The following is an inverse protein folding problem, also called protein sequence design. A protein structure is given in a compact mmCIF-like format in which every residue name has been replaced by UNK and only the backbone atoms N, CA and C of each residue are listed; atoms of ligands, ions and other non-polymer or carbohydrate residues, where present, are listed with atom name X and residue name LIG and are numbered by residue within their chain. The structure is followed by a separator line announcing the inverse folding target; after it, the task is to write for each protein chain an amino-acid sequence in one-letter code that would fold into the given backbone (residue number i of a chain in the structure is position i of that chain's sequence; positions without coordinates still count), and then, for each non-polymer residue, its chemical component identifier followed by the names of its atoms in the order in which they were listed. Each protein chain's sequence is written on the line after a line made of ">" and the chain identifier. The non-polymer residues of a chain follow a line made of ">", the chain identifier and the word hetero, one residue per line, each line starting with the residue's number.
data_IF_644270051869
#
_entry.id   IF_644270051869
#
_cell.length_a   1.000
_cell.length_b   1.000
_cell.length_c   1.000
_cell.angle_alpha   90.00
_cell.angle_beta   90.00
_cell.angle_gamma   90.00
#
_symmetry.space_group_name_H-M   'P 1'
#
loop_
_entity.id
_entity.type
_entity.pdbx_description
1 polymer ?
#
# COMPACT_ATOMS: atom_id res chain seq x y z
N UNK A 1 -35.37 28.91 -39.29
CA UNK A 1 -34.81 29.35 -40.49
C UNK A 1 -33.66 29.55 -40.51
N UNK A 2 -33.13 28.91 -41.24
CA UNK A 2 -31.62 28.54 -42.64
C UNK A 2 -30.87 29.86 -42.46
N UNK A 3 -29.76 30.09 -42.23
CA UNK A 3 -28.52 30.68 -43.39
C UNK A 3 -26.74 30.35 -42.99
N UNK A 4 -26.49 29.75 -43.10
CA UNK A 4 -25.19 29.49 -44.23
C UNK A 4 -24.64 30.48 -44.48
N UNK A 5 -23.22 30.06 -45.01
CA UNK A 5 -21.91 30.68 -45.59
C UNK A 5 -21.02 31.06 -44.67
N UNK A 6 -19.03 30.25 -44.78
CA UNK A 6 -18.88 29.98 -45.82
C UNK A 6 -17.49 29.28 -45.84
N UNK A 7 -16.85 28.44 -46.67
CA UNK A 7 -16.14 27.27 -47.11
C UNK A 7 -14.68 28.06 -47.30
N UNK A 8 -13.22 27.82 -47.36
CA UNK A 8 -12.60 27.77 -47.94
C UNK A 8 -11.51 26.69 -47.98
N UNK A 9 -11.57 25.14 -48.76
CA UNK A 9 -10.69 24.98 -48.71
C UNK A 9 -9.15 25.00 -49.34
N UNK A 10 -7.84 24.28 -48.83
CA UNK A 10 -6.41 24.36 -49.78
C UNK A 10 -5.88 23.26 -49.67
N UNK A 11 -5.90 22.33 -50.78
CA UNK A 11 -5.21 21.22 -51.02
C UNK A 11 -3.67 21.94 -51.37
N UNK A 12 -2.38 21.05 -50.89
CA UNK A 12 -1.54 20.90 -51.85
C UNK A 12 -0.71 19.69 -51.95
N UNK A 13 -0.89 19.06 -53.31
CA UNK A 13 0.12 17.87 -53.53
C UNK A 13 1.27 18.45 -54.22
N UNK A 14 2.15 17.87 -53.98
CA UNK A 14 3.86 17.77 -55.13
C UNK A 14 4.42 16.43 -55.05
N UNK A 15 4.74 15.62 -55.88
CA UNK A 15 5.30 15.31 -56.53
C UNK A 15 6.19 15.53 -57.13
N UNK A 16 7.66 14.59 -57.06
CA UNK A 16 8.61 14.70 -57.89
C UNK A 16 9.46 13.77 -57.74
N UNK A 17 10.07 13.05 -58.38
CA UNK A 17 10.71 11.96 -58.86
C UNK A 17 12.13 12.10 -58.95
N UNK A 18 13.72 11.13 -58.26
CA UNK A 18 14.92 11.55 -58.84
C UNK A 18 15.54 10.16 -58.63
N UNK A 19 15.98 9.53 -59.49
CA UNK A 19 16.50 8.66 -59.75
C UNK A 19 17.80 8.65 -59.65
N UNK A 20 18.51 7.65 -58.82
CA UNK A 20 20.28 7.67 -59.13
C UNK A 20 20.84 6.16 -58.52
N UNK A 21 21.30 5.73 -59.77
CA UNK A 21 21.47 3.86 -59.81
C UNK A 21 23.37 3.76 -59.22
N UNK A 22 23.67 3.08 -58.42
CA UNK A 22 25.02 2.25 -59.25
C UNK A 22 24.99 0.87 -59.33
N UNK A 23 25.15 0.62 -60.27
CA UNK A 23 25.37 -1.13 -60.94
C UNK A 23 26.94 -1.38 -59.78
N UNK A 24 26.72 -2.40 -59.95
CA UNK A 24 27.28 -3.79 -60.30
C UNK A 24 26.89 -5.14 -60.31
N UNK A 25 27.06 -5.52 -61.54
CA UNK A 25 26.33 -6.88 -61.52
C UNK A 25 27.62 -8.11 -61.67
N UNK A 26 26.57 -9.20 -61.11
CA UNK A 26 27.72 -10.58 -61.71
C UNK A 26 26.26 -11.82 -61.68
N UNK A 27 25.99 -12.08 -62.73
CA UNK A 27 24.60 -13.18 -63.01
C UNK A 27 25.50 -14.38 -62.18
N UNK A 28 25.00 -15.75 -61.64
CA UNK A 28 24.13 -16.85 -62.28
C UNK A 28 23.30 -17.55 -61.58
N UNK A 29 22.13 -17.97 -61.93
CA UNK A 29 21.03 -19.19 -61.87
C UNK A 29 21.46 -20.49 -60.77
N UNK A 30 20.58 -20.27 -60.64
CA UNK A 30 20.60 -21.91 -59.99
C UNK A 30 18.78 -22.32 -59.22
N UNK A 31 18.08 -22.65 -59.60
CA UNK A 31 16.31 -22.87 -59.57
C UNK A 31 16.81 -23.50 -58.32
N UNK A 32 15.29 -23.14 -57.78
CA UNK A 32 14.88 -24.49 -56.59
C UNK A 32 14.25 -24.04 -55.43
N UNK A 33 12.94 -24.71 -55.91
CA UNK A 33 11.82 -24.40 -54.86
C UNK A 33 11.71 -25.03 -53.57
N UNK A 34 11.55 -24.33 -52.54
CA UNK A 34 11.12 -24.63 -51.51
C UNK A 34 10.22 -23.55 -50.44
N UNK A 35 9.11 -24.44 -50.18
CA UNK A 35 8.74 -23.17 -49.11
C UNK A 35 9.41 -23.06 -47.46
N UNK A 36 9.59 -21.67 -47.35
CA UNK A 36 10.07 -21.75 -46.04
C UNK A 36 8.78 -21.58 -45.23
N UNK A 37 8.23 -22.24 -44.34
CA UNK A 37 6.99 -22.17 -43.05
C UNK A 37 7.95 -21.23 -42.83
N UNK A 38 7.18 -19.62 -42.11
CA UNK A 38 7.91 -18.43 -41.25
C UNK A 38 7.10 -18.94 -39.76
N UNK A 39 7.98 -19.87 -39.38
CA UNK A 39 7.63 -20.13 -38.13
C UNK A 39 7.77 -19.01 -37.06
N UNK A 40 6.68 -18.42 -36.91
CA UNK A 40 6.34 -17.16 -36.03
C UNK A 40 7.02 -17.90 -34.55
N UNK A 41 8.05 -17.93 -34.06
CA UNK A 41 8.62 -17.92 -32.74
C UNK A 41 7.81 -16.93 -31.65
N UNK A 42 6.66 -17.38 -31.44
CA UNK A 42 5.90 -17.00 -29.73
C UNK A 42 7.03 -16.75 -29.35
N UNK A 43 6.92 -16.09 -28.79
CA UNK A 43 7.97 -15.80 -27.01
C UNK A 43 6.77 -16.46 -26.40
N UNK A 44 7.01 -17.74 -25.77
CA UNK A 44 6.59 -18.39 -24.23
C UNK A 44 7.21 -17.53 -23.17
N UNK A 45 7.11 -16.07 -22.78
CA UNK A 45 7.43 -15.76 -21.38
C UNK A 45 7.30 -16.53 -20.26
N UNK A 46 7.51 -17.80 -20.35
CA UNK A 46 7.98 -18.31 -19.34
C UNK A 46 8.85 -18.12 -18.53
N UNK A 47 8.54 -17.00 -17.63
CA UNK A 47 9.19 -16.91 -16.61
C UNK A 47 9.79 -17.88 -15.62
N UNK A 48 10.91 -18.09 -15.98
CA UNK A 48 11.84 -19.41 -15.26
C UNK A 48 12.47 -18.38 -13.83
N UNK A 49 11.75 -17.83 -12.69
CA UNK A 49 11.65 -17.40 -11.68
C UNK A 49 11.36 -18.68 -10.85
N UNK A 50 12.25 -18.63 -10.17
CA UNK A 50 12.28 -19.34 -8.56
C UNK A 50 11.43 -18.33 -7.59
N UNK A 51 10.12 -17.92 -8.29
CA UNK A 51 9.57 -16.90 -7.28
C UNK A 51 9.20 -17.20 -5.87
N UNK A 52 10.31 -16.90 -4.67
CA UNK A 52 10.23 -16.93 -3.17
C UNK A 52 8.71 -16.36 -2.88
N UNK A 53 7.59 -17.60 -2.55
CA UNK A 53 6.14 -17.34 -1.81
C UNK A 53 7.14 -16.50 -0.70
N UNK A 54 5.98 -15.29 -0.46
CA UNK A 54 6.26 -14.65 0.56
C UNK A 54 5.57 -15.35 1.83
N UNK A 55 4.15 -15.27 0.94
CA UNK A 55 3.02 -15.72 1.98
C UNK A 55 1.66 -15.09 0.94
N UNK A 56 0.38 -16.22 1.80
CA UNK A 56 -0.68 -16.09 0.63
C UNK A 56 -1.65 -15.66 1.77
N UNK A 57 -2.83 -15.72 1.03
CA UNK A 57 -4.26 -15.37 2.21
C UNK A 57 -4.68 -17.13 2.34
N UNK A 58 -5.58 -17.06 3.38
CA UNK A 58 -5.85 -18.46 3.88
C UNK A 58 -7.06 -19.00 2.71
N UNK A 59 -7.23 -18.21 1.75
CA UNK A 59 -7.79 -19.06 0.66
C UNK A 59 -6.93 -19.33 -0.77
N UNK A 60 -5.56 -18.64 -0.53
CA UNK A 60 -5.09 -18.84 -1.61
C UNK A 60 -5.21 -18.14 -3.07
N UNK A 61 -6.13 -16.92 -2.87
CA UNK A 61 -6.21 -16.23 -3.85
C UNK A 61 -5.59 -14.85 -3.83
N UNK A 62 -5.07 -15.10 -3.17
CA UNK A 62 -3.52 -13.72 -2.74
C UNK A 62 -2.51 -14.39 -2.43
N UNK A 63 -1.66 -13.88 -3.33
CA UNK A 63 -0.15 -14.69 -3.24
C UNK A 63 0.94 -13.60 -3.45
N UNK A 64 2.09 -13.23 -2.80
CA UNK A 64 2.80 -12.16 -2.25
C UNK A 64 4.16 -12.76 -2.59
N UNK A 65 4.96 -12.81 -3.89
CA UNK A 65 5.63 -13.38 -4.35
C UNK A 65 7.10 -12.30 -4.14
N UNK A 66 8.62 -12.83 -3.73
CA UNK A 66 9.75 -11.54 -3.77
C UNK A 66 10.21 -11.60 -5.55
N UNK A 67 10.19 -10.60 -5.84
CA UNK A 67 10.98 -10.28 -7.22
C UNK A 67 12.71 -10.20 -6.72
N UNK A 68 13.25 -9.84 -5.42
CA UNK A 68 14.92 -9.54 -5.12
C UNK A 68 14.38 -9.68 -4.05
N UNK A 69 15.67 -10.17 -3.09
CA UNK A 69 15.51 -10.33 -1.34
C UNK A 69 17.10 -9.95 -1.58
N UNK A 70 17.65 -8.73 -0.70
CA UNK A 70 18.70 -8.29 -0.21
C UNK A 70 19.18 -7.94 0.79
N UNK A 71 19.78 -8.05 1.93
CA UNK A 71 20.62 -7.36 2.92
C UNK A 71 19.14 -7.57 3.85
N UNK A 72 18.70 -8.40 3.89
CA UNK A 72 17.28 -8.93 4.80
C UNK A 72 16.26 -7.94 4.54
N UNK A 73 16.14 -7.68 2.96
CA UNK A 73 15.12 -6.78 2.96
C UNK A 73 14.21 -7.35 1.30
N UNK A 74 13.02 -7.35 1.35
CA UNK A 74 12.47 -7.52 0.01
C UNK A 74 12.20 -6.34 -0.66
N UNK A 75 13.09 -6.72 -2.04
CA UNK A 75 12.97 -5.44 -2.86
C UNK A 75 11.91 -5.60 -4.20
N UNK A 76 10.75 -4.87 -4.17
CA UNK A 76 9.85 -5.42 -5.34
C UNK A 76 9.41 -6.69 -5.10
N UNK A 77 7.72 -6.74 -5.20
CA UNK A 77 6.92 -7.89 -5.20
C UNK A 77 6.19 -7.97 -6.23
N UNK A 78 5.81 -9.16 -6.19
CA UNK A 78 5.02 -9.62 -7.36
C UNK A 78 3.74 -10.24 -6.86
N UNK A 79 2.59 -9.25 -6.69
CA UNK A 79 1.13 -9.72 -6.30
C UNK A 79 0.14 -10.92 -7.38
N UNK A 80 -0.07 -12.18 -7.15
CA UNK A 80 -0.65 -12.39 -7.96
C UNK A 80 -2.31 -12.60 -7.06
N UNK A 81 -3.11 -12.25 -7.54
CA UNK A 81 -4.79 -11.79 -7.48
C UNK A 81 -5.47 -12.29 -7.99
N UNK A 82 -6.49 -14.19 -7.66
CA UNK A 82 -6.99 -14.54 -8.91
C UNK A 82 -6.47 -15.21 -10.30
N UNK A 83 -5.06 -15.10 -9.98
CA UNK A 83 -4.59 -15.72 -11.26
C UNK A 83 -4.12 -14.42 -12.24
N UNK A 84 -4.21 -13.05 -11.68
CA UNK A 84 -3.76 -12.21 -12.63
C UNK A 84 -2.27 -11.53 -11.78
N UNK A 85 -1.05 -11.57 -12.59
CA UNK A 85 0.17 -10.87 -11.42
C UNK A 85 0.50 -9.60 -12.11
N UNK A 86 1.24 -8.99 -11.17
CA UNK A 86 2.18 -7.68 -11.38
C UNK A 86 2.93 -7.49 -10.45
N UNK A 87 3.94 -6.65 -10.29
CA UNK A 87 5.06 -6.05 -9.78
C UNK A 87 4.57 -4.63 -9.21
N UNK A 88 4.91 -5.19 -8.01
CA UNK A 88 4.92 -3.46 -7.67
C UNK A 88 6.30 -3.22 -6.64
N UNK A 89 6.45 -1.70 -6.48
CA UNK A 89 7.69 -1.36 -5.65
C UNK A 89 8.36 -1.67 -3.88
N UNK A 90 7.29 -2.64 -3.82
CA UNK A 90 7.49 -2.53 -2.13
C UNK A 90 8.11 -2.95 -1.94
N UNK A 91 8.72 -2.49 -0.67
CA UNK A 91 9.86 -2.65 0.29
C UNK A 91 10.13 -2.74 1.64
N UNK A 92 10.19 -4.26 2.43
CA UNK A 92 10.07 -4.10 3.33
C UNK A 92 10.84 -5.31 4.24
N UNK A 93 11.58 -5.35 5.24
CA UNK A 93 12.40 -6.34 5.88
C UNK A 93 11.93 -8.14 5.92
N UNK A 94 12.69 -8.47 5.24
CA UNK A 94 12.93 -9.79 4.79
C UNK A 94 13.45 -10.71 6.35
N UNK A 95 12.46 -10.60 7.66
CA UNK A 95 13.11 -10.84 8.59
C UNK A 95 12.08 -12.26 9.09
N UNK A 96 12.54 -13.53 9.15
CA UNK A 96 12.21 -14.54 10.00
C UNK A 96 11.12 -13.95 11.07
N UNK A 97 10.02 -14.66 10.80
CA UNK A 97 8.88 -14.35 12.41
C UNK A 97 7.85 -13.30 12.14
N UNK A 98 8.49 -12.12 11.02
CA UNK A 98 7.88 -10.78 10.82
C UNK A 98 7.64 -11.06 9.59
N UNK A 99 6.11 -12.04 9.20
CA UNK A 99 5.67 -11.95 7.62
C UNK A 99 4.57 -11.27 7.61
N UNK A 100 4.43 -10.84 6.43
CA UNK A 100 2.97 -9.91 5.45
C UNK A 100 2.07 -10.78 6.08
N UNK A 101 0.65 -9.67 6.57
CA UNK A 101 -0.46 -10.31 6.70
C UNK A 101 -0.79 -9.84 5.36
N UNK A 102 -1.74 -11.45 4.85
CA UNK A 102 -2.34 -11.03 3.19
C UNK A 102 -3.41 -11.57 3.72
N UNK A 103 -4.85 -10.56 2.93
CA UNK A 103 -6.23 -11.24 3.24
C UNK A 103 -6.80 -10.93 1.84
N UNK A 104 -7.65 -12.04 1.95
CA UNK A 104 -8.73 -11.36 0.70
C UNK A 104 -10.40 -11.08 0.98
N UNK A 105 -11.01 -9.93 0.99
CA UNK A 105 -12.34 -9.40 1.61
C UNK A 105 -12.05 -8.24 0.94
N UNK A 106 -13.85 -7.95 0.77
CA UNK A 106 -14.57 -6.78 0.32
C UNK A 106 -14.37 -5.89 1.26
N UNK A 107 -13.23 -4.98 1.24
CA UNK A 107 -13.29 -3.46 2.10
C UNK A 107 -13.77 -2.82 1.62
N UNK A 108 -14.29 -2.61 0.68
CA UNK A 108 -15.02 -1.55 -0.29
C UNK A 108 -16.39 -1.33 0.11
N UNK A 109 -17.15 -2.31 0.53
CA UNK A 109 -18.66 -2.77 0.34
C UNK A 109 -19.14 -2.97 -1.04
N UNK A 110 -18.13 -2.92 -1.94
CA UNK A 110 -18.95 -3.13 -3.33
C UNK A 110 -19.20 -4.26 -3.90
N UNK A 111 -19.03 -5.71 -2.67
CA UNK A 111 -19.24 -6.96 -3.57
C UNK A 111 -18.29 -7.66 -4.30
N UNK A 112 -17.03 -6.95 -4.19
CA UNK A 112 -15.89 -7.14 -4.88
C UNK A 112 -14.86 -7.31 -3.55
N UNK A 113 -14.10 -8.14 -3.75
CA UNK A 113 -12.97 -8.78 -2.81
C UNK A 113 -11.82 -7.89 -3.23
N UNK A 114 -10.99 -7.48 -2.24
CA UNK A 114 -9.85 -6.74 -2.64
C UNK A 114 -8.54 -7.44 -1.97
N UNK A 115 -7.44 -7.31 -2.65
CA UNK A 115 -6.30 -8.14 -1.82
C UNK A 115 -6.09 -6.65 -0.77
N UNK A 116 -5.66 -7.57 0.91
CA UNK A 116 -5.46 -6.58 1.66
C UNK A 116 -4.07 -6.89 2.31
N UNK A 117 -2.90 -6.36 2.29
CA UNK A 117 -1.01 -6.67 2.56
C UNK A 117 -1.07 -5.89 3.53
N UNK A 118 -0.44 -6.14 4.85
CA UNK A 118 0.07 -5.15 5.75
C UNK A 118 1.54 -6.06 5.90
N UNK A 119 2.73 -5.25 5.78
CA UNK A 119 3.77 -5.07 5.85
C UNK A 119 4.59 -4.71 6.57
N UNK A 120 5.44 -5.46 7.32
CA UNK A 120 6.03 -4.85 8.47
C UNK A 120 7.41 -3.75 8.32
N UNK A 121 7.37 -2.50 8.59
CA UNK A 121 8.02 -1.46 8.20
C UNK A 121 9.43 -1.54 9.64
N UNK A 122 9.13 -1.37 10.54
CA UNK A 122 10.05 -1.28 11.91
C UNK A 122 10.03 -1.78 13.00
N UNK A 123 10.70 -2.91 13.88
CA UNK A 123 10.35 -3.17 15.55
C UNK A 123 11.89 -3.03 15.46
N UNK A 124 11.35 -1.73 17.06
CA UNK A 124 12.93 -2.26 18.10
C UNK A 124 12.25 -1.71 19.07
N UNK A 125 12.51 -2.48 20.45
CA UNK A 125 12.11 -1.97 21.66
C UNK A 125 11.14 -0.70 21.66
N UNK A 126 10.00 -0.84 21.77
CA UNK A 126 8.82 0.41 22.21
C UNK A 126 8.30 0.13 20.97
N UNK A 127 9.24 0.20 19.44
CA UNK A 127 8.72 0.56 18.19
C UNK A 127 7.74 -0.89 17.81
N UNK A 128 6.83 -0.70 16.79
CA UNK A 128 6.38 -1.63 15.89
C UNK A 128 5.49 -0.66 14.78
N UNK A 129 5.84 -0.54 13.63
CA UNK A 129 5.41 0.04 12.46
C UNK A 129 4.96 -0.68 11.04
N UNK A 130 3.98 -0.72 11.03
CA UNK A 130 3.04 -1.74 9.54
C UNK A 130 2.71 -0.36 8.51
N UNK A 131 3.42 -0.91 7.38
CA UNK A 131 2.15 -0.09 6.23
C UNK A 131 1.17 -1.01 5.87
N UNK A 132 0.15 -0.46 4.49
CA UNK A 132 -0.90 -1.32 4.50
C UNK A 132 -0.88 -1.04 3.09
N UNK A 133 -1.18 -2.31 2.01
CA UNK A 133 -1.52 -1.96 0.54
C UNK A 133 -2.94 -2.46 0.44
N UNK A 134 -3.79 -1.97 -0.51
CA UNK A 134 -5.10 -2.67 -1.02
C UNK A 134 -5.38 -2.41 -2.32
N UNK A 135 -5.28 -3.56 -3.08
CA UNK A 135 -5.20 -4.00 -4.15
C UNK A 135 -6.72 -4.28 -5.04
N UNK A 136 -7.05 -3.77 -6.06
CA UNK A 136 -8.69 -3.92 -6.67
C UNK A 136 -8.11 -5.26 -7.34
N UNK A 137 -8.85 -6.25 -7.34
CA UNK A 137 -9.24 -7.76 -8.20
C UNK A 137 -9.45 -7.04 -10.08
N UNK A 138 -10.01 -5.93 -9.89
CA UNK A 138 -10.15 -5.96 -11.41
C UNK A 138 -8.80 -5.86 -12.07
N UNK A 139 -8.08 -5.14 -11.89
CA UNK A 139 -7.22 -4.06 -12.89
C UNK A 139 -5.70 -4.31 -11.72
N UNK A 140 -5.70 -4.42 -10.75
CA UNK A 140 -4.58 -4.90 -10.02
C UNK A 140 -4.03 -3.24 -9.19
N UNK A 141 -4.99 -2.22 -9.63
CA UNK A 141 -4.81 -0.68 -9.04
C UNK A 141 -4.78 -0.80 -7.49
N UNK A 142 -3.83 -0.17 -6.83
CA UNK A 142 -3.60 0.22 -5.59
C UNK A 142 -4.88 1.28 -4.86
N UNK A 143 -5.82 0.95 -4.01
CA UNK A 143 -6.54 1.97 -3.36
C UNK A 143 -5.60 2.93 -2.18
N UNK A 144 -5.82 4.16 -2.33
CA UNK A 144 -4.73 4.85 -1.36
C UNK A 144 -6.11 4.89 0.06
N UNK A 145 -5.37 4.12 1.15
CA UNK A 145 -5.92 4.62 2.18
C UNK A 145 -4.65 5.78 2.98
N UNK A 146 -5.53 7.02 3.77
CA UNK A 146 -5.07 7.69 4.52
C UNK A 146 -4.13 7.69 5.76
N UNK A 147 -2.99 8.76 6.12
CA UNK A 147 -2.33 8.10 7.06
C UNK A 147 -2.97 7.88 8.16
N UNK A 148 -2.88 6.56 9.33
CA UNK A 148 -3.97 6.94 10.61
C UNK A 148 -3.46 8.16 11.43
N UNK A 149 -1.58 8.71 11.34
CA UNK A 149 -0.90 9.56 11.87
C UNK A 149 -1.77 10.39 11.67
N UNK A 150 -2.08 10.95 10.29
CA UNK A 150 -2.45 12.52 9.80
C UNK A 150 -3.60 12.24 10.38
N UNK A 151 -4.49 11.27 10.10
CA UNK A 151 -6.14 11.23 10.83
C UNK A 151 -6.10 11.32 12.10
N UNK A 152 -5.19 10.95 13.06
CA UNK A 152 -5.12 11.47 14.39
C UNK A 152 -4.77 13.00 15.36
N UNK A 153 -3.38 13.56 14.32
CA UNK A 153 -3.24 14.49 14.11
C UNK A 153 -4.31 15.76 14.33
N UNK A 154 -5.35 15.05 12.76
CA UNK A 154 -6.15 16.25 12.79
C UNK A 154 -6.99 16.48 13.80
N UNK A 155 -7.28 15.20 14.22
CA UNK A 155 -9.02 14.97 14.83
C UNK A 155 -8.67 14.49 16.80
N UNK A 156 -7.64 14.59 16.86
CA UNK A 156 -7.70 14.04 18.09
C UNK A 156 -7.03 14.93 19.03
N UNK A 157 -7.21 15.85 19.66
CA UNK A 157 -6.51 16.27 21.15
C UNK A 157 -6.28 15.52 22.52
N UNK A 158 -4.60 15.75 22.30
CA UNK A 158 -4.35 15.11 23.51
C UNK A 158 -3.47 16.35 24.85
N UNK A 159 -3.52 16.29 25.81
CA UNK A 159 -3.52 16.94 27.22
C UNK A 159 -2.42 15.81 27.98
N UNK A 160 -1.01 16.23 28.64
CA UNK A 160 -0.41 15.21 29.76
C UNK A 160 -0.15 16.54 30.40
N UNK A 161 -0.66 16.58 32.04
CA UNK A 161 -0.22 17.46 33.32
C UNK A 161 0.45 16.22 33.96
N UNK A 162 1.84 16.80 34.40
CA UNK A 162 2.79 16.19 35.24
C UNK A 162 2.39 16.92 36.65
N UNK A 163 2.20 16.40 37.41
CA UNK A 163 2.09 16.17 38.78
C UNK A 163 2.94 15.84 39.68
N UNK A 164 4.57 15.91 39.78
CA UNK A 164 5.72 15.56 40.47
C UNK A 164 5.20 13.58 40.47
N UNK A 165 5.71 13.51 39.30
CA UNK A 165 5.55 12.15 38.56
C UNK A 165 4.26 11.54 38.52
N UNK A 166 2.89 12.21 39.20
CA UNK A 166 1.51 12.02 38.55
C UNK A 166 1.19 12.22 37.13
N UNK A 167 1.18 11.43 36.26
CA UNK A 167 0.61 12.09 35.23
C UNK A 167 -1.13 12.18 35.24
N UNK A 168 -1.69 13.15 34.47
CA UNK A 168 -3.00 13.17 34.00
C UNK A 168 -3.19 13.00 32.22
N UNK A 169 -3.64 12.63 31.69
CA UNK A 169 -3.49 12.21 30.50
C UNK A 169 -5.00 12.68 30.22
N UNK A 170 -5.57 13.46 29.08
CA UNK A 170 -6.53 13.89 28.84
C UNK A 170 -6.85 13.60 27.04
N UNK A 171 -7.75 12.18 26.80
CA UNK A 171 -8.07 12.77 24.93
C UNK A 171 -9.08 12.99 24.80
N UNK A 172 -9.39 13.61 23.56
CA UNK A 172 -10.44 14.26 22.68
C UNK A 172 -10.71 13.99 21.80
N UNK A 173 -11.49 13.54 21.56
CA UNK A 173 -11.99 12.55 19.93
C UNK A 173 -13.76 12.94 19.55
N UNK A 174 -13.54 14.55 18.81
CA UNK A 174 -14.99 15.40 19.13
C UNK A 174 -15.71 15.62 20.33
N UNK A 175 -17.29 15.44 20.64
CA UNK A 175 -17.31 15.91 21.53
C UNK A 175 -16.75 15.15 22.89
N UNK A 176 -15.93 14.08 23.06
CA UNK A 176 -16.12 12.79 23.91
C UNK A 176 -14.25 13.42 24.45
N UNK A 177 -14.31 13.25 25.73
CA UNK A 177 -13.30 13.45 26.70
C UNK A 177 -12.68 12.12 27.49
N UNK A 178 -11.83 11.57 27.36
CA UNK A 178 -11.45 10.41 27.95
C UNK A 178 -10.00 11.01 28.86
N UNK A 179 -9.89 10.47 29.95
CA UNK A 179 -8.68 10.68 31.05
C UNK A 179 -8.48 9.67 32.05
N UNK A 180 -7.05 9.61 31.67
CA UNK A 180 -6.25 8.13 32.66
C UNK A 180 -5.43 8.88 33.54
N UNK A 181 -5.10 8.51 34.59
CA UNK A 181 -3.81 8.87 35.59
C UNK A 181 -2.80 7.42 35.23
N UNK A 182 -1.73 7.66 34.95
CA UNK A 182 -0.61 7.10 34.79
C UNK A 182 0.77 7.65 35.78
N UNK A 183 1.61 6.67 36.31
CA UNK A 183 2.63 6.63 36.89
C UNK A 183 3.53 6.84 36.08
N UNK A 184 4.32 7.98 36.41
CA UNK A 184 5.82 8.78 35.56
C UNK A 184 7.13 8.42 36.37
N UNK A 185 7.71 9.13 35.86
CA UNK A 185 9.17 9.33 36.98
C UNK A 185 8.91 10.68 37.14
N UNK A 186 9.16 11.19 38.43
CA UNK A 186 9.29 12.57 38.71
C UNK A 186 10.17 13.61 38.56
N UNK A 187 11.25 12.89 37.75
CA UNK A 187 12.75 13.63 37.35
C UNK A 187 12.75 13.61 35.88
N UNK A 188 11.75 13.11 35.25
CA UNK A 188 11.53 13.18 34.04
C UNK A 188 11.07 14.38 33.21
N UNK A 189 11.60 15.04 32.26
CA UNK A 189 10.48 16.14 31.68
C UNK A 189 9.59 15.38 30.48
N UNK A 190 8.14 15.41 30.82
CA UNK A 190 7.22 14.96 30.00
C UNK A 190 6.64 15.79 29.17
N UNK A 191 6.77 15.72 28.05
CA UNK A 191 5.48 16.81 27.25
C UNK A 191 4.30 16.99 27.62
N UNK A 192 4.23 17.81 27.20
CA UNK A 192 2.68 18.07 27.55
C UNK A 192 1.33 17.91 26.36
N UNK A 193 1.43 16.71 25.75
CA UNK A 193 0.58 15.69 24.46
C UNK A 193 1.56 14.95 24.57
N UNK A 194 0.77 13.69 24.24
CA UNK A 194 1.00 12.20 23.86
C UNK A 194 1.64 12.08 22.39
N UNK A 195 2.80 11.18 22.39
CA UNK A 195 3.65 11.25 21.10
C UNK A 195 2.85 9.79 20.81
N UNK A 196 2.90 10.04 19.29
CA UNK A 196 1.94 8.93 18.26
C UNK A 196 3.10 8.76 17.38
N UNK A 197 3.09 7.03 16.53
CA UNK A 197 4.13 7.02 15.44
C UNK A 197 5.21 5.61 15.88
N UNK A 198 5.02 5.66 17.26
CA UNK A 198 5.93 4.44 17.70
C UNK A 198 4.83 3.21 17.72
N UNK A 199 4.17 2.77 17.94
CA UNK A 199 3.38 1.86 17.03
C UNK A 199 1.76 1.93 16.28
N UNK A 200 2.32 1.46 15.23
CA UNK A 200 1.29 1.86 14.00
C UNK A 200 0.59 0.26 13.58
N UNK A 201 -0.50 -0.55 13.78
CA UNK A 201 -0.56 -2.07 13.39
C UNK A 201 -2.06 -2.07 12.81
N UNK A 202 -1.73 -2.43 11.45
CA UNK A 202 -2.93 -2.70 10.71
C UNK A 202 -3.56 -4.35 10.91
N UNK A 203 -4.65 -4.06 10.39
CA UNK A 203 -5.91 -5.16 10.64
C UNK A 203 -7.08 -5.36 9.78
N UNK A 204 -7.55 -6.54 9.44
CA UNK A 204 -8.94 -6.14 8.67
C UNK A 204 -9.47 -7.07 9.81
N UNK A 205 -10.53 -6.78 10.18
CA UNK A 205 -11.60 -6.85 11.08
C UNK A 205 -13.11 -6.95 10.74
N UNK A 206 -13.80 -8.42 10.23
CA UNK A 206 -15.01 -8.26 9.02
C UNK A 206 -15.13 -7.24 8.20
N UNK A 207 -14.34 -7.49 7.48
CA UNK A 207 -13.69 -6.82 6.46
C UNK A 207 -13.45 -5.37 6.31
N UNK A 208 -13.01 -4.67 7.70
CA UNK A 208 -13.18 -3.36 7.74
C UNK A 208 -11.49 -3.64 8.26
N UNK A 209 -10.87 -2.63 7.51
CA UNK A 209 -9.56 -1.86 7.75
C UNK A 209 -9.60 -0.99 8.94
N UNK A 210 -9.08 -1.37 9.95
CA UNK A 210 -8.52 -1.13 10.89
C UNK A 210 -7.46 -0.93 11.23
N UNK A 211 -6.82 0.86 11.70
CA UNK A 211 -5.32 0.77 12.33
C UNK A 211 -5.45 1.24 13.83
N UNK A 212 -4.59 0.53 14.38
CA UNK A 212 -4.37 0.92 15.78
C UNK A 212 -3.03 1.60 16.24
N UNK A 213 -3.33 2.63 16.65
CA UNK A 213 -2.15 3.73 17.20
C UNK A 213 -1.75 3.62 19.01
N UNK A 214 -0.96 3.80 18.97
CA UNK A 214 -0.74 3.62 20.57
C UNK A 214 0.37 4.97 21.06
N UNK A 215 -0.55 5.98 21.75
CA UNK A 215 0.09 6.88 22.50
C UNK A 215 0.65 7.07 23.89
N UNK A 216 1.40 7.62 23.80
CA UNK A 216 2.98 7.26 24.69
C UNK A 216 3.38 8.85 25.42
N UNK A 217 3.72 8.75 26.83
CA UNK A 217 3.61 9.51 27.46
C UNK A 217 5.48 10.06 27.30
N UNK A 218 6.11 9.21 26.75
CA UNK A 218 7.26 8.84 27.09
C UNK A 218 8.55 8.55 25.72
N UNK A 219 9.02 7.86 25.80
CA UNK A 219 9.89 7.28 24.69
C UNK A 219 9.70 5.92 25.21
N UNK A 220 8.62 5.42 24.68
CA UNK A 220 8.42 3.62 23.96
C UNK A 220 7.33 3.53 25.43
N UNK A 221 6.52 4.33 25.94
CA UNK A 221 5.85 4.34 27.38
C UNK A 221 4.11 4.63 27.01
N UNK A 222 3.61 3.59 26.74
CA UNK A 222 2.55 3.49 25.94
C UNK A 222 0.61 3.22 26.89
N UNK A 223 0.42 4.15 27.07
CA UNK A 223 -1.13 4.55 28.00
C UNK A 223 -2.22 4.16 27.43
N UNK A 224 -2.13 4.70 26.15
CA UNK A 224 -3.68 4.23 25.43
C UNK A 224 -3.62 4.22 23.79
N UNK A 225 -4.54 3.22 23.34
CA UNK A 225 -4.72 3.17 21.68
C UNK A 225 -5.97 3.61 21.20
N UNK A 226 -5.76 4.13 20.27
CA UNK A 226 -6.37 5.08 19.18
C UNK A 226 -6.59 4.08 17.97
N UNK A 227 -7.92 3.68 18.13
CA UNK A 227 -8.28 2.71 16.81
C UNK A 227 -9.16 3.56 15.71
N UNK A 228 -8.50 3.53 14.41
CA UNK A 228 -9.11 4.08 13.17
C UNK A 228 -9.62 3.13 12.58
N UNK A 229 -11.18 3.44 12.60
CA UNK A 229 -11.70 2.46 11.49
C UNK A 229 -12.03 3.27 10.29
N UNK A 230 -11.89 2.43 9.18
CA UNK A 230 -11.79 3.13 7.94
C UNK A 230 -13.08 2.85 7.44
N UNK A 231 -13.40 3.84 6.54
CA UNK A 231 -14.46 3.88 5.37
C UNK A 231 -13.82 3.65 3.97
N UNK A 232 -14.49 3.25 2.73
CA UNK A 232 -13.95 3.50 1.57
C UNK A 232 -15.24 5.03 1.45
N UNK A 233 -14.13 5.98 0.51
CA UNK A 233 -15.21 6.87 0.00
C UNK A 233 -15.46 6.70 -1.91
N UNK A 234 -16.44 5.91 -2.45
CA UNK A 234 -16.43 6.13 -3.56
C UNK A 234 -16.38 7.12 -4.49
N UNK A 235 -16.38 8.17 -4.52
CA UNK A 235 -16.59 9.73 -4.72
C UNK A 235 -14.92 9.96 -4.83
N UNK A 236 -14.26 9.99 -3.79
CA UNK A 236 -12.77 10.46 -3.81
C UNK A 236 -11.46 8.90 -4.27
N UNK A 237 -12.17 7.85 -3.81
CA UNK A 237 -12.10 6.44 -4.32
C UNK A 237 -10.95 5.99 -3.29
N UNK A 238 -10.98 6.82 -2.27
CA UNK A 238 -9.58 6.71 -0.91
C UNK A 238 -10.31 6.04 -0.12
N UNK A 239 -8.86 5.34 0.81
CA UNK A 239 -9.70 5.01 2.43
C UNK A 239 -9.68 6.50 3.36
N UNK A 240 -10.91 6.66 4.08
CA UNK A 240 -10.51 7.77 5.14
C UNK A 240 -11.32 7.88 6.49
N UNK A 241 -11.19 8.38 7.36
CA UNK A 241 -11.40 8.39 8.99
C UNK A 241 -13.14 7.59 8.89
N UNK A 242 -13.65 6.60 8.99
CA UNK A 242 -15.01 6.41 9.38
C UNK A 242 -15.31 6.42 10.96
N UNK A 243 -14.37 5.96 11.84
CA UNK A 243 -14.33 6.68 13.48
C UNK A 243 -13.06 6.08 14.01
N UNK A 244 -13.13 7.01 15.21
CA UNK A 244 -11.72 6.90 15.99
C UNK A 244 -12.63 6.44 17.41
N UNK A 245 -11.70 5.13 18.54
CA UNK A 245 -12.28 4.40 19.12
C UNK A 245 -10.77 4.85 20.63
N UNK A 246 -11.41 5.25 21.55
CA UNK A 246 -10.02 5.28 22.80
C UNK A 246 -10.51 3.86 23.10
N UNK A 247 -9.09 3.62 23.47
CA UNK A 247 -8.91 1.90 24.57
C UNK A 247 -7.78 2.21 25.47
N UNK A 248 -7.76 2.00 26.98
CA UNK A 248 -6.46 1.98 27.63
C UNK A 248 -5.86 0.60 27.15
N UNK A 249 -4.50 1.01 27.53
CA UNK A 249 -3.20 0.19 27.45
C UNK A 249 -3.48 -0.52 28.97
N UNK A 250 -3.75 -1.84 29.21
CA UNK A 250 -4.03 -2.31 30.24
C UNK A 250 -2.33 -2.50 30.75
N UNK A 251 -1.29 -2.47 31.73
CA UNK A 251 -0.55 -2.70 32.20
C UNK A 251 -1.11 -4.05 32.54
N UNK A 252 -0.73 -5.66 31.57
CA UNK A 252 -0.83 -7.01 32.58
C UNK A 252 0.82 -6.60 33.30
N UNK A 253 0.75 -6.26 34.29
CA UNK A 253 1.79 -6.26 35.72
C UNK A 253 1.78 -8.03 35.73
N UNK A 254 2.46 -8.70 35.02
CA UNK A 254 3.15 -10.04 35.17
C UNK A 254 3.79 -10.28 36.64
N UNK A 255 2.97 -11.09 37.16
CA UNK A 255 2.77 -11.57 37.86
C UNK A 255 4.19 -12.30 38.01
#
# INVERSE_FOLDING_TARGET
>A
MKKELGVVMLLSVVLLSGCGSDKSETNTQGSGDSSIIQVTTQLEQGSDLNEKLIQSSDDDKVKLFAINEKDNEFQGTTLELNGKTKDFDWTFPAVEGYKPQVYFADVTDDGTEEAVITVFKNRSPGVYLEEIHVVKSDDLSEINIEDPLEIIAEAVETIVQNNKGALTVTVKIGDKQHELVHEGDPDFEYKNELNFGGVVDYNVVSNKIVAKVDGSVGIGEYVCSLTVYYKYDSTTKIFTAGKIEFSLINEKKDN
#
